data_IF_521440309005
#
_entry.id   IF_521440309005
#
_cell.length_a   1.000
_cell.length_b   1.000
_cell.length_c   1.000
_cell.angle_alpha   90.00
_cell.angle_beta   90.00
_cell.angle_gamma   90.00
#
_symmetry.space_group_name_H-M   'P 1'
#
loop_
_entity.id
_entity.type
_entity.pdbx_description
1 polymer ?
#
# COMPACT_ATOMS: atom_id res chain seq x y z
N UNK A 1 10.72 -4.67 -17.91
CA UNK A 1 9.77 -4.29 -16.98
C UNK A 1 9.80 -5.15 -15.65
N UNK A 2 9.95 -4.34 -14.26
CA UNK A 2 10.23 -4.77 -13.15
C UNK A 2 9.66 -4.75 -12.15
N UNK A 3 9.29 -5.91 -10.92
CA UNK A 3 8.62 -5.51 -9.89
C UNK A 3 9.47 -4.95 -8.96
N UNK A 4 8.91 -3.86 -8.51
CA UNK A 4 9.24 -2.66 -7.97
C UNK A 4 9.22 -2.93 -6.18
N UNK A 5 10.49 -3.34 -5.62
CA UNK A 5 10.42 -3.62 -4.43
C UNK A 5 10.94 -2.14 -3.37
N UNK A 6 9.82 -1.97 -2.53
CA UNK A 6 9.98 -1.24 -1.34
C UNK A 6 10.52 -1.15 0.15
N UNK A 7 11.23 -0.52 0.31
CA UNK A 7 11.42 -0.86 2.00
C UNK A 7 12.36 0.49 2.60
N UNK A 8 12.72 0.31 4.24
CA UNK A 8 14.06 0.79 4.55
C UNK A 8 14.70 0.05 5.17
N UNK A 9 15.80 0.17 4.24
CA UNK A 9 17.04 -0.72 4.17
C UNK A 9 18.09 -0.63 5.98
N UNK A 10 17.68 0.46 6.03
CA UNK A 10 18.33 1.01 7.56
C UNK A 10 17.16 0.06 8.76
N UNK A 11 16.37 -0.59 8.22
CA UNK A 11 15.52 -1.17 9.33
C UNK A 11 15.47 -2.85 8.53
N UNK A 12 15.12 -3.07 7.53
CA UNK A 12 14.38 -4.41 7.22
C UNK A 12 15.17 -4.86 5.66
N UNK A 13 16.96 -4.71 5.98
CA UNK A 13 17.47 -4.90 5.17
C UNK A 13 17.18 -6.64 4.79
N UNK A 14 17.34 -7.33 5.75
CA UNK A 14 17.26 -8.82 5.66
C UNK A 14 15.99 -9.47 4.95
N UNK A 15 15.07 -8.91 5.01
CA UNK A 15 13.63 -8.95 4.97
C UNK A 15 13.42 -8.59 3.11
N UNK A 16 14.16 -7.45 2.78
CA UNK A 16 14.02 -7.43 1.62
C UNK A 16 15.02 -7.81 0.57
N UNK A 17 16.46 -8.61 1.39
CA UNK A 17 17.17 -9.72 0.60
C UNK A 17 16.02 -10.47 0.05
N UNK A 18 15.46 -11.48 1.22
CA UNK A 18 14.84 -12.11 0.91
C UNK A 18 13.62 -11.83 -0.32
N UNK A 19 12.90 -11.01 -0.13
CA UNK A 19 11.89 -10.81 -1.07
C UNK A 19 12.39 -10.52 -2.60
N UNK A 20 13.75 -9.75 -2.56
CA UNK A 20 14.25 -9.94 -3.59
C UNK A 20 14.82 -11.10 -4.33
N UNK A 21 15.15 -11.76 -3.81
CA UNK A 21 15.91 -13.06 -4.19
C UNK A 21 14.76 -14.10 -4.87
N UNK A 22 13.61 -13.85 -3.64
CA UNK A 22 12.26 -14.82 -4.32
C UNK A 22 11.91 -14.53 -5.40
N UNK A 23 11.55 -13.18 -5.57
CA UNK A 23 11.42 -12.54 -6.87
C UNK A 23 12.13 -13.30 -8.37
N UNK A 24 13.64 -12.90 -8.40
CA UNK A 24 14.25 -13.20 -9.42
C UNK A 24 14.69 -14.77 -9.24
N UNK A 25 13.90 -15.20 -8.10
CA UNK A 25 14.20 -17.05 -8.70
C UNK A 25 13.27 -17.39 -9.02
N UNK A 26 12.08 -16.53 -8.72
CA UNK A 26 10.77 -16.86 -9.67
C UNK A 26 10.58 -16.68 -11.01
N UNK A 27 12.10 -15.61 -12.17
CA UNK A 27 11.79 -15.17 -13.35
C UNK A 27 11.80 -13.61 -13.48
N UNK A 28 11.09 -13.06 -12.56
CA UNK A 28 11.10 -11.37 -12.69
C UNK A 28 12.46 -10.77 -12.55
N UNK A 29 12.74 -9.71 -13.00
CA UNK A 29 13.80 -8.78 -12.71
C UNK A 29 12.77 -7.52 -11.38
N UNK A 30 13.65 -6.51 -10.66
CA UNK A 30 13.74 -6.50 -9.48
C UNK A 30 13.89 -4.93 -9.54
N UNK A 31 13.60 -3.84 -9.19
CA UNK A 31 13.89 -2.41 -8.99
C UNK A 31 14.17 -2.35 -7.22
N UNK A 32 14.57 -2.20 -6.87
CA UNK A 32 14.62 -2.12 -5.25
C UNK A 32 14.87 -0.01 -4.89
N UNK A 33 13.80 0.22 -4.08
CA UNK A 33 13.93 1.54 -3.76
C UNK A 33 13.91 1.17 -2.23
N UNK A 34 15.13 2.17 -2.07
CA UNK A 34 14.96 2.66 -0.54
C UNK A 34 14.75 3.90 -0.14
N UNK A 35 13.75 3.68 0.87
CA UNK A 35 12.56 4.75 1.57
C UNK A 35 13.47 5.33 2.94
N UNK A 36 14.46 4.68 2.97
CA UNK A 36 15.02 5.11 4.64
C UNK A 36 14.99 6.44 5.02
N UNK A 37 14.56 6.77 6.17
CA UNK A 37 14.58 8.54 6.53
C UNK A 37 15.80 8.91 7.95
N UNK A 38 16.50 7.62 8.22
CA UNK A 38 17.44 7.81 8.97
C UNK A 38 16.88 7.29 10.43
N UNK A 39 16.05 6.32 10.41
CA UNK A 39 15.84 6.12 11.86
C UNK A 39 16.19 5.05 12.59
N UNK A 40 16.63 4.53 11.06
CA UNK A 40 16.90 2.65 11.79
C UNK A 40 18.24 2.39 12.24
N UNK A 41 18.32 1.81 12.49
CA UNK A 41 19.87 1.41 13.41
C UNK A 41 20.92 0.22 12.32
N UNK A 42 20.75 0.22 11.07
CA UNK A 42 21.53 -0.79 10.18
C UNK A 42 22.34 0.21 9.32
N UNK A 43 23.65 0.13 9.41
CA UNK A 43 24.36 0.28 7.83
C UNK A 43 24.04 -0.63 6.70
N UNK A 44 23.57 -0.51 5.69
CA UNK A 44 22.73 -1.24 5.05
C UNK A 44 24.15 -1.80 3.78
N UNK A 45 24.39 -3.25 3.46
CA UNK A 45 25.41 -3.67 2.78
C UNK A 45 24.61 -3.78 1.87
N UNK A 46 23.35 -3.99 1.40
CA UNK A 46 22.58 -4.26 0.03
C UNK A 46 22.49 -2.38 -0.48
N UNK A 47 22.82 -2.82 -1.87
CA UNK A 47 22.46 -1.22 -2.73
C UNK A 47 21.21 -1.64 -3.32
N UNK A 48 20.54 -0.51 -3.35
CA UNK A 48 19.44 0.11 -3.66
C UNK A 48 19.37 0.37 -5.01
N UNK A 49 18.42 0.28 -6.41
CA UNK A 49 18.52 1.02 -7.47
C UNK A 49 18.45 2.16 -7.63
N UNK A 50 17.70 2.54 -6.51
CA UNK A 50 17.24 4.39 -6.09
C UNK A 50 16.80 4.60 -4.75
N UNK A 51 18.26 5.56 -4.73
CA UNK A 51 18.37 5.76 -3.38
C UNK A 51 17.00 6.62 -2.46
N UNK A 52 17.26 6.50 -1.36
CA UNK A 52 16.26 7.94 -0.80
C UNK A 52 16.78 9.19 -0.87
N UNK A 53 17.95 9.34 -1.02
CA UNK A 53 18.74 10.84 -1.48
C UNK A 53 18.17 11.44 -2.73
N UNK A 54 18.39 10.25 -4.03
CA UNK A 54 17.81 10.61 -5.39
C UNK A 54 16.24 11.01 -5.14
N UNK A 55 15.25 10.26 -4.03
CA UNK A 55 13.88 10.58 -4.31
C UNK A 55 14.08 11.82 -3.57
N UNK A 56 14.71 12.47 -2.74
CA UNK A 56 14.66 13.51 -2.55
C UNK A 56 15.06 14.86 -3.63
N UNK A 57 15.99 14.15 -4.52
CA UNK A 57 16.17 15.25 -5.23
C UNK A 57 14.90 15.71 -6.07
N UNK A 58 14.48 14.32 -6.84
CA UNK A 58 13.43 14.42 -7.43
C UNK A 58 11.62 14.77 -6.83
N UNK A 59 11.94 15.34 -5.63
CA UNK A 59 11.42 15.76 -4.88
C UNK A 59 10.86 16.96 -5.01
N UNK A 60 12.17 17.28 -4.54
CA UNK A 60 13.34 19.50 -5.06
C UNK A 60 12.49 19.58 -6.33
N UNK A 61 12.86 18.93 -7.87
CA UNK A 61 12.56 19.15 -8.65
C UNK A 61 11.84 19.45 -9.26
N UNK A 62 10.57 18.05 -8.71
CA UNK A 62 9.28 18.39 -9.24
C UNK A 62 8.36 19.24 -8.71
N UNK A 63 8.25 19.18 -7.20
CA UNK A 63 7.58 19.16 -6.20
C UNK A 63 8.07 20.76 -5.30
N UNK A 64 9.29 21.28 -5.89
CA UNK A 64 9.58 22.03 -4.84
C UNK A 64 9.92 21.69 -3.42
N UNK A 65 9.88 20.65 -2.89
CA UNK A 65 9.99 20.21 -1.62
C UNK A 65 11.75 20.06 -1.34
N UNK A 66 11.78 20.63 -0.14
CA UNK A 66 13.42 20.12 0.40
C UNK A 66 12.90 20.29 2.29
N UNK A 67 13.90 19.15 2.55
CA UNK A 67 13.72 19.49 4.05
C UNK A 67 13.80 20.62 4.57
N UNK A 68 13.31 21.11 5.62
CA UNK A 68 13.15 22.68 6.43
C UNK A 68 12.42 23.51 6.69
N UNK A 69 11.78 23.89 7.05
CA UNK A 69 10.62 24.63 7.50
C UNK A 69 8.86 24.34 7.42
N UNK A 70 9.31 22.73 8.30
CA UNK A 70 7.52 22.53 8.37
C UNK A 70 7.72 21.07 7.50
N UNK A 71 8.84 21.35 6.76
CA UNK A 71 9.02 19.84 5.63
C UNK A 71 9.74 18.85 6.58
N UNK A 72 9.06 17.73 6.60
CA UNK A 72 9.59 16.72 6.95
C UNK A 72 10.30 15.76 5.99
N UNK A 73 11.14 14.98 6.87
CA UNK A 73 11.99 13.99 5.47
C UNK A 73 11.27 12.71 4.80
N UNK A 74 10.27 12.43 6.19
CA UNK A 74 9.02 11.17 5.27
C UNK A 74 8.24 12.26 4.31
N UNK A 75 7.90 13.34 4.49
CA UNK A 75 6.84 13.98 3.33
C UNK A 75 7.80 14.20 1.61
N UNK A 76 9.48 14.19 1.74
CA UNK A 76 9.96 14.86 0.81
C UNK A 76 10.27 13.29 0.49
N UNK A 77 10.52 12.53 0.85
CA UNK A 77 10.38 11.31 0.38
C UNK A 77 9.88 10.55 -0.25
N UNK A 78 7.88 10.55 0.45
CA UNK A 78 6.68 10.51 -0.26
C UNK A 78 6.38 10.96 -1.41
N UNK A 79 6.86 12.17 -1.85
CA UNK A 79 6.57 12.95 -2.94
C UNK A 79 8.06 12.54 -4.35
N UNK A 80 8.75 12.23 -3.57
CA UNK A 80 10.11 11.62 -4.59
C UNK A 80 9.82 10.73 -5.18
N UNK A 81 9.28 9.48 -4.05
CA UNK A 81 8.59 8.37 -4.41
C UNK A 81 7.78 8.10 -5.50
N UNK A 82 6.60 9.00 -5.12
CA UNK A 82 5.67 9.35 -6.18
C UNK A 82 5.58 9.41 -7.61
N UNK A 83 6.69 10.63 -7.65
CA UNK A 83 7.16 11.16 -8.80
C UNK A 83 8.21 9.55 -9.28
N UNK A 84 8.53 8.78 -8.60
CA UNK A 84 9.60 7.83 -9.52
C UNK A 84 8.78 6.63 -9.97
N UNK A 85 7.69 6.35 -9.30
CA UNK A 85 6.41 4.97 -9.09
C UNK A 85 6.08 5.69 -10.28
N UNK A 86 5.47 7.26 -10.50
CA UNK A 86 4.81 7.36 -11.75
C UNK A 86 6.10 7.41 -13.15
N UNK A 87 7.42 8.26 -13.17
CA UNK A 87 8.02 7.75 -14.02
C UNK A 87 8.06 6.20 -15.02
N UNK A 88 8.55 4.86 -13.98
CA UNK A 88 8.52 3.96 -13.79
C UNK A 88 7.87 3.30 -14.54
N UNK A 89 6.68 3.74 -14.13
CA UNK A 89 4.90 3.36 -14.71
C UNK A 89 4.80 3.91 -16.12
N UNK A 90 5.35 5.50 -16.75
CA UNK A 90 4.91 5.76 -17.96
C UNK A 90 6.02 5.39 -18.65
N UNK A 91 7.22 4.75 -18.27
CA UNK A 91 8.38 4.32 -19.39
C UNK A 91 7.79 3.09 -19.26
N UNK A 92 7.00 2.11 -19.18
CA UNK A 92 6.66 0.83 -19.26
C UNK A 92 7.38 0.15 -18.34
N UNK A 93 8.53 0.49 -17.44
CA UNK A 93 9.31 -0.13 -16.45
C UNK A 93 8.67 -0.98 -15.57
N UNK A 94 7.31 -0.65 -15.17
CA UNK A 94 7.09 -1.47 -14.12
C UNK A 94 5.86 -2.17 -14.62
N UNK A 95 6.43 -2.93 -13.59
CA UNK A 95 4.92 -4.52 -13.74
C UNK A 95 4.37 -4.66 -12.30
N UNK A 96 4.88 -4.28 -11.38
CA UNK A 96 3.80 -4.64 -10.10
C UNK A 96 4.73 -3.73 -8.96
N UNK A 97 3.96 -3.25 -7.80
CA UNK A 97 4.88 -2.91 -6.41
C UNK A 97 4.63 -3.48 -5.48
N UNK A 98 5.91 -4.00 -4.33
CA UNK A 98 5.63 -4.69 -2.98
C UNK A 98 6.70 -3.47 -2.20
N UNK A 99 5.63 -3.21 -1.48
CA UNK A 99 6.63 -2.64 -0.13
C UNK A 99 6.50 -3.25 1.26
N UNK A 100 7.63 -3.82 2.34
CA UNK A 100 7.35 -4.30 3.16
C UNK A 100 8.23 -3.39 4.33
N UNK A 101 7.32 -2.81 5.11
CA UNK A 101 7.16 -1.78 5.83
C UNK A 101 6.74 -2.21 7.47
N UNK A 102 7.16 -0.88 8.30
CA UNK A 102 6.43 -0.65 9.61
C UNK A 102 5.24 0.91 9.23
N UNK A 103 5.08 0.99 10.58
CA UNK A 103 3.82 2.68 10.17
C UNK A 103 4.79 3.71 9.24
N UNK A 104 5.42 4.19 9.24
CA UNK A 104 6.73 5.29 8.76
C UNK A 104 6.51 4.93 7.50
N UNK A 105 6.94 3.90 7.34
CA UNK A 105 7.01 3.50 5.63
C UNK A 105 6.09 3.04 4.57
N UNK A 106 4.46 2.68 5.68
CA UNK A 106 3.56 2.79 4.95
C UNK A 106 2.73 3.91 4.58
N UNK A 107 3.36 4.88 5.31
CA UNK A 107 2.90 6.18 5.42
C UNK A 107 3.37 6.79 3.94
N UNK A 108 4.56 6.32 3.86
CA UNK A 108 5.55 6.81 2.26
C UNK A 108 5.12 5.96 1.24
N UNK A 109 5.27 4.53 1.67
CA UNK A 109 4.75 4.12 0.02
C UNK A 109 3.15 3.99 -0.36
N UNK A 110 1.96 3.84 0.57
CA UNK A 110 0.90 3.93 0.53
C UNK A 110 0.69 5.13 -0.65
N UNK A 111 0.83 6.77 -0.99
CA UNK A 111 0.48 7.54 -1.36
C UNK A 111 1.36 7.25 -3.46
N UNK A 112 2.47 6.72 -3.16
CA UNK A 112 2.86 6.46 -4.33
C UNK A 112 2.44 5.05 -4.94
N UNK A 113 1.84 4.01 -4.17
CA UNK A 113 0.83 2.92 -4.64
C UNK A 113 -0.48 3.43 -5.53
N UNK A 114 -0.95 4.92 -4.80
CA UNK A 114 -2.38 5.29 -5.33
C UNK A 114 -1.95 5.71 -6.50
N UNK A 115 -1.17 6.05 -6.95
CA UNK A 115 -0.61 6.72 -8.56
C UNK A 115 -0.63 5.72 -9.42
N UNK A 116 -0.30 4.22 -9.19
CA UNK A 116 -0.71 3.76 -9.80
C UNK A 116 -1.88 3.39 -10.41
N UNK A 117 -2.72 3.20 -11.66
CA UNK A 117 -3.78 2.71 -12.46
C UNK A 117 -4.37 1.17 -11.35
N UNK A 118 -6.32 0.96 -11.80
CA UNK A 118 -6.37 -0.34 -11.53
C UNK A 118 -5.78 -1.15 -12.26
N UNK A 119 -5.61 -2.24 -11.17
CA UNK A 119 -5.37 -3.77 -11.82
C UNK A 119 -3.98 -3.90 -11.82
N UNK A 120 -3.20 -2.78 -11.85
CA UNK A 120 -1.69 -3.05 -11.38
C UNK A 120 -1.62 -3.68 -10.06
N UNK A 121 -0.29 -4.96 -10.03
CA UNK A 121 -0.68 -5.68 -8.83
C UNK A 121 0.14 -4.19 -7.90
N UNK A 122 -0.67 -4.19 -6.76
CA UNK A 122 -0.23 -3.68 -5.71
C UNK A 122 0.02 -4.27 -3.97
N UNK A 123 1.52 -4.56 -3.47
CA UNK A 123 0.92 -5.46 -2.40
C UNK A 123 1.81 -4.71 -1.20
N UNK A 124 1.63 -4.56 -0.17
CA UNK A 124 2.26 -3.64 1.14
C UNK A 124 1.73 -4.76 2.39
N UNK A 125 2.80 -5.44 2.87
CA UNK A 125 3.14 -6.13 3.80
C UNK A 125 3.98 -5.28 5.24
N UNK A 126 2.94 -5.25 5.99
CA UNK A 126 2.82 -4.26 7.40
C UNK A 126 2.13 -4.81 8.38
N UNK A 127 2.69 -4.83 9.59
CA UNK A 127 1.66 -5.38 10.82
C UNK A 127 1.33 -4.22 11.40
N UNK A 128 1.27 -3.15 11.14
CA UNK A 128 0.87 -1.28 11.81
C UNK A 128 -0.62 -1.39 10.91
N UNK A 129 -0.52 -1.69 9.57
CA UNK A 129 -1.81 -1.01 8.85
C UNK A 129 -3.35 -1.68 9.21
N UNK A 130 -2.84 -2.45 10.08
CA UNK A 130 -4.27 -3.48 10.16
C UNK A 130 -4.60 -3.58 11.77
N UNK A 131 -3.83 -2.78 12.44
CA UNK A 131 -3.95 -2.30 13.90
C UNK A 131 -5.20 -1.74 14.20
N UNK A 132 -5.94 -2.22 15.41
CA UNK A 132 -7.60 -1.03 15.31
C UNK A 132 -7.15 0.27 15.42
N UNK A 133 -5.74 0.46 16.38
CA UNK A 133 -5.43 2.25 16.92
C UNK A 133 -4.94 3.24 15.51
N UNK A 134 -5.08 2.00 13.87
CA UNK A 134 -4.22 3.02 12.85
C UNK A 134 -5.07 2.96 11.65
N UNK A 135 -6.34 1.66 12.38
CA UNK A 135 -7.36 2.00 10.91
C UNK A 135 -7.97 3.00 10.15
N UNK A 136 -8.27 3.93 11.29
CA UNK A 136 -8.52 5.47 10.66
C UNK A 136 -7.61 6.38 9.69
N UNK A 137 -6.56 5.79 10.31
CA UNK A 137 -5.43 6.89 9.47
C UNK A 137 -5.17 5.91 8.18
N UNK A 138 -5.01 4.66 7.87
CA UNK A 138 -5.31 4.14 7.08
C UNK A 138 -6.31 3.72 6.05
N UNK A 139 -7.42 3.61 6.69
CA UNK A 139 -8.68 3.75 6.13
C UNK A 139 -8.97 4.64 4.40
N UNK A 140 -8.44 5.74 4.53
CA UNK A 140 -8.75 6.33 3.24
C UNK A 140 -8.06 5.71 2.03
N UNK A 141 -6.57 4.95 2.07
CA UNK A 141 -6.00 4.73 1.62
C UNK A 141 -6.73 3.39 0.85
N UNK A 142 -7.51 2.30 1.63
CA UNK A 142 -7.63 1.14 0.84
C UNK A 142 -9.25 1.27 1.13
N UNK A 143 -9.86 2.48 0.67
CA UNK A 143 -11.49 2.59 0.34
C UNK A 143 -11.68 3.00 -0.95
N UNK A 144 -10.55 3.49 -1.99
CA UNK A 144 -10.56 3.45 -3.05
C UNK A 144 -9.65 3.28 -3.57
N UNK A 145 -8.59 2.02 -3.53
CA UNK A 145 -7.65 1.71 -4.36
C UNK A 145 -7.73 0.31 -4.07
N UNK A 146 -7.42 -0.34 -5.08
CA UNK A 146 -7.05 -2.09 -5.17
C UNK A 146 -5.55 -2.52 -4.25
N UNK A 147 -5.16 -1.86 -3.55
CA UNK A 147 -4.37 -2.43 -3.02
C UNK A 147 -4.51 -3.71 -1.64
N UNK A 148 -3.63 -4.59 -2.23
CA UNK A 148 -3.21 -5.51 -1.06
C UNK A 148 -2.92 -5.43 -0.19
N UNK A 149 -3.30 -5.86 0.92
CA UNK A 149 -2.56 -5.80 2.23
C UNK A 149 -2.70 -7.31 3.36
N UNK A 150 -1.27 -7.58 2.71
CA UNK A 150 -0.53 -8.55 3.52
C UNK A 150 -0.13 -8.48 5.15
N UNK A 151 -1.45 -8.21 6.12
CA UNK A 151 -1.15 -8.21 7.87
C UNK A 151 -0.26 -9.03 8.32
N UNK A 152 0.85 -8.60 8.83
CA UNK A 152 1.76 -9.50 9.20
C UNK A 152 1.69 -9.67 11.00
N UNK A 153 0.49 -8.82 11.50
CA UNK A 153 0.53 -9.01 12.67
C UNK A 153 1.76 -8.53 13.51
N UNK A 154 3.03 -9.08 13.43
CA UNK A 154 4.39 -8.54 13.97
C UNK A 154 5.11 -7.30 12.92
N UNK A 155 5.88 -6.91 13.91
CA UNK A 155 6.85 -6.32 13.49
C UNK A 155 7.93 -6.81 12.78
N UNK A 156 8.50 -6.75 10.92
CA UNK A 156 9.25 -7.31 10.06
C UNK A 156 10.88 -6.56 10.36
N UNK A 157 10.77 -5.67 11.52
CA UNK A 157 12.85 -5.61 11.98
C UNK A 157 13.22 -6.70 12.64
N UNK A 158 14.44 -7.48 11.94
CA UNK A 158 14.63 -8.05 12.14
C UNK A 158 14.67 -9.54 11.99
N UNK A 159 15.07 -10.64 11.81
CA UNK A 159 15.12 -11.85 10.76
C UNK A 159 14.71 -13.10 12.04
N UNK A 160 13.95 -13.39 12.19
CA UNK A 160 13.04 -14.89 12.17
C UNK A 160 12.72 -15.79 11.52
N UNK A 161 11.91 -16.83 12.38
CA UNK A 161 11.63 -17.87 11.25
C UNK A 161 10.29 -17.56 10.38
N UNK A 162 9.62 -16.80 11.43
CA UNK A 162 7.78 -15.91 11.00
C UNK A 162 8.16 -14.91 9.56
N UNK A 163 8.99 -13.80 10.32
CA UNK A 163 9.55 -12.62 8.82
C UNK A 163 9.94 -13.69 8.12
N UNK A 164 10.77 -14.47 8.19
CA UNK A 164 11.54 -15.03 6.23
C UNK A 164 9.66 -15.97 5.83
N UNK A 165 9.63 -16.51 6.70
CA UNK A 165 7.89 -17.15 5.95
C UNK A 165 7.35 -16.23 5.67
N UNK A 166 7.29 -14.59 5.70
CA UNK A 166 6.10 -13.68 5.69
C UNK A 166 6.63 -13.31 4.29
N UNK A 167 7.81 -12.87 4.72
CA UNK A 167 9.09 -12.62 3.43
C UNK A 167 8.43 -12.97 2.03
N UNK A 168 8.62 -14.55 2.27
CA UNK A 168 8.76 -15.31 0.85
C UNK A 168 7.25 -15.16 0.51
N UNK A 169 6.10 -15.41 1.47
CA UNK A 169 4.70 -15.98 1.03
C UNK A 169 4.46 -14.01 0.09
N UNK A 170 4.75 -13.26 0.45
CA UNK A 170 5.02 -11.76 -0.04
C UNK A 170 5.02 -11.65 -1.25
N UNK A 171 6.84 -12.00 -1.32
CA UNK A 171 7.14 -12.36 -2.82
C UNK A 171 6.28 -13.08 -3.94
N UNK A 172 5.75 -14.06 -3.12
CA UNK A 172 5.31 -15.51 -3.71
C UNK A 172 3.82 -14.32 -4.40
N UNK A 173 3.33 -13.84 -4.01
CA UNK A 173 2.29 -13.70 -3.79
C UNK A 173 2.14 -12.48 -4.81
N UNK A 174 3.21 -10.71 -4.68
CA UNK A 174 3.22 -10.28 -5.37
C UNK A 174 3.60 -10.85 -7.17
N UNK A 175 4.89 -11.94 -7.10
CA UNK A 175 5.10 -12.65 -8.26
C UNK A 175 4.01 -13.06 -8.98
N UNK A 176 2.79 -13.80 -8.05
CA UNK A 176 1.87 -14.20 -9.20
C UNK A 176 0.69 -13.56 -9.62
N UNK A 177 0.45 -12.41 -8.79
CA UNK A 177 -0.39 -11.34 -9.35
C UNK A 177 0.57 -10.59 -10.54
N UNK A 178 1.68 -10.41 -10.87
CA UNK A 178 2.44 -10.10 -11.84
C UNK A 178 2.06 -11.05 -12.81
N UNK A 179 2.48 -12.34 -12.54
CA UNK A 179 2.33 -12.96 -14.17
C UNK A 179 1.31 -13.35 -14.48
N UNK A 180 -0.21 -12.96 -13.34
CA UNK A 180 -1.72 -12.95 -14.08
C UNK A 180 -2.13 -11.24 -14.70
N UNK A 181 -1.07 -10.58 -14.41
CA UNK A 181 -1.35 -9.13 -15.12
C UNK A 181 -0.62 -9.07 -16.14
N UNK A 182 0.92 -9.76 -16.50
CA UNK A 182 1.23 -10.15 -17.59
C UNK A 182 0.58 -10.93 -18.60
N UNK A 183 0.29 -11.96 -18.31
CA UNK A 183 -0.54 -12.85 -19.27
C UNK A 183 -1.98 -12.39 -19.80
N UNK A 184 -2.39 -11.59 -19.01
CA UNK A 184 -3.91 -11.09 -19.03
C UNK A 184 -4.22 -10.55 -20.11
N UNK A 185 -3.08 -9.90 -20.65
CA UNK A 185 -3.83 -8.72 -21.30
C UNK A 185 -4.89 -7.80 -21.32
N UNK A 186 -4.71 -7.65 -19.98
CA UNK A 186 -6.43 -6.97 -19.29
C UNK A 186 -5.36 -5.59 -20.18
N UNK A 187 -5.67 -5.42 -20.94
CA UNK A 187 -6.41 -4.23 -22.04
C UNK A 187 -7.84 -4.02 -21.77
N UNK A 188 -8.17 -3.61 -20.06
CA UNK A 188 -8.86 -2.64 -19.37
C UNK A 188 -8.10 -1.86 -19.84
N UNK A 189 -8.76 -1.15 -21.78
CA UNK A 189 -8.37 0.34 -22.06
C UNK A 189 -8.54 0.96 -20.42
N UNK A 190 -7.79 1.72 -19.86
CA UNK A 190 -8.47 2.44 -18.71
C UNK A 190 -7.78 4.35 -18.98
N UNK A 191 -9.33 4.04 -20.69
CA UNK A 191 -9.13 5.30 -20.53
C UNK A 191 -10.05 5.85 -19.31
N UNK A 192 -9.64 6.43 -18.44
CA UNK A 192 -9.80 6.83 -17.18
C UNK A 192 -11.17 7.43 -17.51
N UNK A 193 -12.19 6.66 -17.37
CA UNK A 193 -13.40 7.70 -16.98
C UNK A 193 -13.57 7.57 -15.64
N UNK A 194 -13.13 8.68 -14.69
CA UNK A 194 -13.13 9.14 -13.60
C UNK A 194 -14.60 8.79 -13.36
N UNK A 195 -15.64 9.53 -14.04
CA UNK A 195 -17.03 9.32 -13.99
C UNK A 195 -17.75 7.46 -13.82
N UNK A 196 -16.91 6.66 -13.87
CA UNK A 196 -17.25 5.04 -14.13
C UNK A 196 -16.91 4.69 -12.76
N UNK A 197 -15.93 5.14 -11.60
CA UNK A 197 -15.45 5.08 -10.83
C UNK A 197 -16.12 5.82 -10.14
N UNK A 198 -16.41 6.88 -9.98
CA UNK A 198 -17.52 7.67 -9.02
C UNK A 198 -19.20 7.08 -9.52
N UNK A 199 -19.45 6.18 -10.03
CA UNK A 199 -20.58 5.38 -10.09
C UNK A 199 -20.32 4.16 -9.62
N UNK A 200 -19.89 3.75 -9.28
CA UNK A 200 -19.54 2.39 -8.89
C UNK A 200 -19.05 2.45 -7.10
N UNK A 201 -18.66 3.45 -6.92
CA UNK A 201 -18.40 4.27 -5.33
C UNK A 201 -19.49 4.93 -4.65
N UNK A 202 -20.63 4.82 -5.69
CA UNK A 202 -22.07 5.64 -5.13
C UNK A 202 -22.76 4.33 -5.01
N UNK A 203 -22.66 3.37 -5.68
CA UNK A 203 -23.78 2.12 -5.40
C UNK A 203 -22.73 1.53 -4.46
N UNK A 204 -21.62 1.09 -4.33
CA UNK A 204 -20.91 0.42 -2.98
C UNK A 204 -21.59 1.06 -2.02
N UNK A 205 -21.27 2.11 -1.71
CA UNK A 205 -21.54 3.25 -0.30
C UNK A 205 -23.19 3.37 -0.20
N UNK A 206 -24.23 3.25 -1.28
CA UNK A 206 -25.63 2.95 -1.00
C UNK A 206 -26.02 1.65 -0.36
N UNK A 207 -24.96 0.66 -0.87
CA UNK A 207 -25.37 -0.75 -0.80
C UNK A 207 -24.98 -0.90 0.87
N UNK A 208 -23.91 0.09 1.02
CA UNK A 208 -22.95 -0.60 2.71
C UNK A 208 -23.90 0.50 3.70
N UNK A 209 -24.45 1.54 3.32
CA UNK A 209 -25.38 2.32 4.07
C UNK A 209 -26.51 1.65 4.55
N UNK A 210 -27.22 1.07 3.29
CA UNK A 210 -28.12 0.16 3.66
C UNK A 210 -28.51 -1.29 4.43
N UNK A 211 -27.49 -1.47 4.53
CA UNK A 211 -27.00 -2.66 5.37
C UNK A 211 -26.81 -2.34 6.76
N UNK A 212 -25.83 -1.06 6.89
CA UNK A 212 -25.79 -0.55 7.84
C UNK A 212 -26.72 -0.20 8.97
N UNK A 213 -27.40 0.60 8.47
CA UNK A 213 -28.62 0.63 9.01
C UNK A 213 -29.53 -0.76 9.06
N UNK A 214 -29.44 -1.88 8.48
CA UNK A 214 -29.99 -3.24 9.18
C UNK A 214 -29.30 -3.80 10.61
N UNK A 215 -28.27 -3.41 10.64
CA UNK A 215 -27.64 -3.08 12.11
C UNK A 215 -27.68 -2.14 13.24
N UNK A 216 -28.19 -0.98 13.08
CA UNK A 216 -28.47 -0.18 13.94
C UNK A 216 -27.12 0.92 14.08
N UNK A 217 -26.61 0.94 12.58
CA UNK A 217 -25.46 1.85 12.99
C UNK A 217 -26.36 3.39 11.84
N UNK A 218 -26.30 4.46 12.82
CA UNK A 218 -26.12 5.48 12.48
C UNK A 218 -25.34 6.42 11.61
N UNK A 219 -25.51 6.66 10.41
CA UNK A 219 -24.20 7.67 9.89
C UNK A 219 -24.96 9.47 10.23
N UNK A 220 -23.68 10.47 11.14
CA UNK A 220 -24.14 11.61 11.21
C UNK A 220 -22.66 12.32 10.93
N UNK A 221 -23.36 12.96 9.86
CA UNK A 221 -22.20 13.76 9.33
C UNK A 221 -21.56 14.56 9.95
N UNK A 222 -21.47 14.87 11.03
CA UNK A 222 -20.34 16.36 11.81
C UNK A 222 -19.56 15.60 12.71
N UNK A 223 -19.88 13.47 13.36
CA UNK A 223 -18.99 13.18 14.11
C UNK A 223 -18.61 11.90 14.17
N UNK A 224 -18.63 11.38 12.93
CA UNK A 224 -17.66 9.95 12.75
C UNK A 224 -18.73 8.78 12.93
N UNK A 225 -18.49 7.43 13.39
CA UNK A 225 -18.99 6.37 12.81
C UNK A 225 -19.24 6.03 14.29
N UNK A 226 -20.19 5.70 14.79
CA UNK A 226 -20.58 5.62 16.37
C UNK A 226 -21.67 4.46 16.57
N UNK A 227 -21.17 3.36 17.35
CA UNK A 227 -21.66 2.10 17.17
C UNK A 227 -22.78 2.13 18.14
N UNK A 228 -23.75 2.00 18.22
CA UNK A 228 -24.56 1.92 19.11
C UNK A 228 -24.57 0.72 20.02
N UNK A 229 -25.01 0.31 21.34
CA UNK A 229 -24.98 -0.95 22.01
C UNK A 229 -26.23 -1.72 21.63
N UNK A 230 -25.91 -2.43 20.73
CA UNK A 230 -27.34 -3.70 20.72
C UNK A 230 -27.43 -4.56 21.55
N UNK A 231 -27.95 -3.97 22.41
CA UNK A 231 -28.10 -4.91 24.30
C UNK A 231 -30.02 -4.07 24.22
N UNK A 232 -30.95 -4.65 23.54
CA UNK A 232 -32.16 -4.39 24.74
C UNK A 232 -33.28 -5.06 24.04
N UNK A 233 -33.88 -6.50 24.25
CA UNK A 233 -35.23 -6.80 23.90
C UNK A 233 -35.77 -7.20 22.30
N UNK A 234 -36.25 -8.51 22.19
CA UNK A 234 -37.96 -8.75 21.61
C UNK A 234 -37.89 -8.95 20.71
N UNK A 235 -38.18 -10.51 20.41
CA UNK A 235 -38.91 -11.04 19.56
C UNK A 235 -40.05 -10.21 19.07
N UNK A 236 -39.88 -10.19 17.45
CA UNK A 236 -40.62 -9.92 17.27
C UNK A 236 -41.08 -10.36 15.48
N UNK A 237 -41.55 -11.32 14.75
CA UNK A 237 -41.26 -11.98 13.31
C UNK A 237 -41.77 -10.88 12.69
N UNK A 238 -40.47 -11.16 11.69
CA UNK A 238 -40.17 -10.44 10.02
C UNK A 238 -41.23 -11.39 9.07
N UNK A 239 -43.25 -11.05 9.10
CA UNK A 239 -43.20 -11.70 7.92
C UNK A 239 -43.62 -11.16 6.47
N UNK A 240 -43.17 -12.01 5.79
CA UNK A 240 -43.06 -11.53 4.17
C UNK A 240 -44.02 -11.15 3.53
N UNK A 241 -44.01 -9.73 3.19
CA UNK A 241 -45.25 -9.33 1.77
C UNK A 241 -44.14 -8.92 0.86
#
# INVERSE_FOLDING_TARGET
MAIVVVGMLDEREEALTIILDRIRQRGHRTCLIDISVGAGAIVPALQPDVTCQELAELAKERAGLAVGQGVTPNSVVTEGLKAKIHDLYGCGQLEGMVAITGMTGALISLPAMKELPFGVPKLLISGATGQPVHAAKFGDYFARRDITVMHTVVDTVGMNPLVRSLALNGADAISGMVEHYSHGNVAMGCQQDASAVGRLSSHCAYRISHRLECFGVSHNERNGIHFGDCNRHGTGGCRDK
#
